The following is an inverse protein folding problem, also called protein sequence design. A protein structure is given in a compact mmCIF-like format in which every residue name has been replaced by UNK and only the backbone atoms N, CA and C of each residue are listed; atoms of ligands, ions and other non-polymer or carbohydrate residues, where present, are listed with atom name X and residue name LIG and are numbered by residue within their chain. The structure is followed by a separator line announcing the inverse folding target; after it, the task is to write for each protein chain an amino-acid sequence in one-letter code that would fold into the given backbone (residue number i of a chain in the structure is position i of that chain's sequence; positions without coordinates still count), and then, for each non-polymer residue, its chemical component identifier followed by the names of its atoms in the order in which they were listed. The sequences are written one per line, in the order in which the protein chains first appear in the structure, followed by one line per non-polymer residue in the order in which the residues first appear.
data_IF_910494355465
#
_entry.id   IF_910494355465
#
_cell.length_a   1.000
_cell.length_b   1.000
_cell.length_c   1.000
_cell.angle_alpha   90.00
_cell.angle_beta   90.00
_cell.angle_gamma   90.00
#
_symmetry.space_group_name_H-M   'P 1'
#
loop_
_entity.id
_entity.type
_entity.pdbx_description
1 polymer ?
#
# COMPACT_ATOMS: atom_id res chain seq x y z
N UNK A 1 2.21 10.52 8.04
CA UNK A 1 2.83 9.04 7.95
C UNK A 1 1.86 8.45 6.54
N UNK A 2 3.17 7.58 5.95
CA UNK A 2 1.66 6.67 4.84
C UNK A 2 2.55 5.24 5.25
N UNK A 3 1.23 4.39 4.84
CA UNK A 3 0.95 3.16 5.04
C UNK A 3 1.05 2.53 3.67
N UNK A 4 2.36 1.60 3.27
CA UNK A 4 2.08 0.97 2.60
C UNK A 4 1.99 -0.99 2.58
N UNK A 5 0.67 -1.15 2.32
CA UNK A 5 0.65 -2.55 2.06
C UNK A 5 0.51 -3.40 1.01
N UNK A 6 1.16 -4.22 0.51
CA UNK A 6 1.15 -5.53 -0.25
C UNK A 6 0.57 -7.02 -0.09
N UNK A 7 0.05 -6.87 1.23
CA UNK A 7 -0.89 -8.11 0.64
C UNK A 7 -2.50 -7.96 1.57
N UNK A 8 -3.72 -8.44 1.27
CA UNK A 8 -4.83 -8.08 1.49
C UNK A 8 -4.47 -8.39 2.65
N UNK A 9 -3.68 -9.23 3.80
CA UNK A 9 -3.76 -8.92 5.55
C UNK A 9 -3.04 -7.39 5.93
N UNK A 10 -2.02 -7.10 4.99
CA UNK A 10 -1.58 -6.25 5.27
C UNK A 10 -2.44 -4.80 5.46
N UNK A 11 -3.04 -5.05 3.96
CA UNK A 11 -4.07 -3.59 3.57
C UNK A 11 -5.46 -3.56 4.84
N UNK A 12 -5.89 -5.00 5.46
CA UNK A 12 -7.25 -4.73 6.18
C UNK A 12 -6.29 -4.14 7.59
N UNK A 13 -5.10 -4.40 8.13
CA UNK A 13 -4.27 -3.87 8.89
C UNK A 13 -3.85 -2.41 8.57
N UNK A 14 -3.90 -1.56 7.70
CA UNK A 14 -3.24 -0.50 7.45
C UNK A 14 -4.59 0.52 7.38
N UNK A 15 -5.77 -0.56 6.65
CA UNK A 15 -7.03 0.22 6.96
C UNK A 15 -7.38 0.55 8.43
N UNK A 16 -7.07 -0.96 9.38
CA UNK A 16 -7.18 -0.17 10.87
C UNK A 16 -7.12 1.06 11.59
N UNK A 17 -5.42 0.72 11.47
CA UNK A 17 -4.43 2.20 11.31
C UNK A 17 -5.28 3.58 10.82
N UNK A 18 -5.63 3.67 9.87
CA UNK A 18 -5.68 4.62 9.36
C UNK A 18 -6.91 5.03 9.45
N UNK A 19 -7.65 4.40 9.63
CA UNK A 19 -9.45 4.67 10.40
C UNK A 19 -9.14 5.55 12.10
N UNK A 20 -8.09 4.69 12.76
CA UNK A 20 -7.62 5.60 13.70
C UNK A 20 -7.05 7.09 13.70
N UNK A 21 -6.05 6.98 12.76
CA UNK A 21 -4.93 8.30 12.50
C UNK A 21 -5.07 8.87 11.49
N UNK A 22 -6.33 8.73 10.31
CA UNK A 22 -6.49 9.58 9.45
C UNK A 22 -5.36 9.41 8.32
N UNK A 23 -4.12 8.56 8.31
CA UNK A 23 -3.19 8.36 7.99
C UNK A 23 -3.33 8.36 6.14
N UNK A 24 -2.67 7.99 5.80
CA UNK A 24 -2.70 7.45 4.23
C UNK A 24 -3.05 6.02 3.90
N UNK A 25 -3.25 5.36 2.96
CA UNK A 25 -3.16 4.20 2.80
C UNK A 25 -2.49 3.77 0.84
N UNK A 26 -1.66 3.37 0.85
CA UNK A 26 -1.06 2.93 -0.34
C UNK A 26 -1.11 1.03 -0.66
N UNK A 27 -1.16 0.69 -1.50
CA UNK A 27 -1.59 -0.97 -1.99
C UNK A 27 -1.08 -1.51 -3.40
N UNK A 28 -0.55 -2.59 -3.20
CA UNK A 28 -0.11 -2.95 -4.11
C UNK A 28 -1.31 -4.03 -5.06
N UNK A 29 -1.52 -4.42 -6.22
CA UNK A 29 -2.60 -4.80 -6.87
C UNK A 29 -2.81 -6.12 -6.40
N UNK A 30 -2.14 -7.09 -5.62
CA UNK A 30 -1.96 -8.27 -5.19
C UNK A 30 -3.10 -8.34 -3.52
N UNK A 31 -2.73 -6.23 -3.31
CA UNK A 31 -3.83 -6.56 -1.68
C UNK A 31 -5.04 -6.37 -1.84
N UNK A 32 -5.66 -6.01 -2.89
CA UNK A 32 -7.26 -5.54 -3.88
C UNK A 32 -7.59 -5.94 -4.95
N UNK A 33 -8.68 -6.39 -5.51
CA UNK A 33 -8.79 -6.57 -7.03
C UNK A 33 -9.29 -4.76 -7.11
N UNK A 34 -9.09 -4.81 -8.38
CA UNK A 34 -9.52 -3.47 -8.57
C UNK A 34 -11.16 -2.94 -9.00
N UNK A 35 -12.07 -4.30 -8.85
CA UNK A 35 -13.33 -4.07 -8.64
C UNK A 35 -13.80 -4.28 -7.45
N UNK A 36 -12.97 -4.68 -6.63
CA UNK A 36 -12.95 -4.28 -4.84
C UNK A 36 -12.50 -2.98 -4.39
N UNK A 37 -11.58 -2.42 -5.19
CA UNK A 37 -11.41 -1.26 -4.42
C UNK A 37 -12.33 0.34 -5.16
N UNK A 38 -12.75 -0.44 -6.27
CA UNK A 38 -14.08 0.86 -6.47
C UNK A 38 -15.22 0.59 -6.08
N UNK A 39 -15.31 -0.75 -5.33
CA UNK A 39 -16.97 -0.96 -5.00
C UNK A 39 -16.62 0.06 -3.47
N UNK A 40 -15.54 -0.22 -2.69
CA UNK A 40 -15.46 -0.09 -1.13
C UNK A 40 -14.40 0.47 -0.53
N UNK A 41 -13.06 1.36 -0.90
CA UNK A 41 -12.27 1.78 -0.80
C UNK A 41 -12.53 3.02 -0.21
N UNK A 42 -12.01 3.20 1.03
CA UNK A 42 -11.99 4.94 1.78
C UNK A 42 -11.36 5.71 0.97
N UNK A 43 -11.73 6.86 0.53
CA UNK A 43 -11.11 7.69 -0.45
C UNK A 43 -9.41 8.50 0.19
N UNK A 44 -9.12 7.85 0.67
CA UNK A 44 -7.76 8.00 1.18
C UNK A 44 -6.84 6.89 0.98
N UNK A 45 -6.88 5.92 0.05
CA UNK A 45 -6.66 4.75 -0.05
C UNK A 45 -6.28 5.02 -1.51
N UNK A 46 -5.10 4.69 -1.91
CA UNK A 46 -4.61 4.66 -3.22
C UNK A 46 -3.93 3.12 -4.00
N UNK A 47 -4.37 2.92 -5.07
CA UNK A 47 -4.17 1.40 -5.39
C UNK A 47 -3.28 1.46 -6.26
N UNK A 48 -1.70 0.81 -6.46
CA UNK A 48 -0.94 0.77 -7.71
C UNK A 48 -1.73 -0.08 -8.42
N UNK A 49 -1.57 -0.55 -9.68
CA UNK A 49 -2.28 -1.11 -10.82
C UNK A 49 -1.33 -2.16 -11.10
N UNK A 50 -0.21 -2.99 -10.46
CA UNK A 50 0.88 -3.48 -10.59
C UNK A 50 1.42 -3.87 -9.25
N UNK A 51 1.72 -5.75 -9.31
CA UNK A 51 1.84 -5.91 -8.06
C UNK A 51 3.16 -5.36 -7.66
N UNK A 52 3.47 -5.57 -6.44
CA UNK A 52 4.67 -5.70 -5.51
C UNK A 52 5.25 -6.43 -4.77
N UNK A 53 4.75 -7.79 -5.07
CA UNK A 53 5.17 -8.94 -4.29
C UNK A 53 6.08 -9.69 -4.73
N UNK A 54 7.16 -9.89 -5.06
CA UNK A 54 8.56 -10.59 -5.44
C UNK A 54 10.02 -9.76 -5.34
N UNK A 55 10.68 -10.31 -5.97
CA UNK A 55 12.03 -10.09 -6.15
C UNK A 55 12.78 -8.71 -6.96
N UNK A 56 11.21 -8.19 -7.16
CA UNK A 56 11.22 -6.92 -8.27
C UNK A 56 12.28 -5.45 -7.42
N UNK A 57 12.99 -5.59 -6.50
CA UNK A 57 13.46 -4.26 -5.35
C UNK A 57 12.88 -2.86 -6.37
N UNK A 58 13.16 -3.17 -7.88
CA UNK A 58 12.59 -1.69 -8.68
C UNK A 58 11.23 -1.59 -8.49
N UNK A 59 10.31 -2.51 -8.13
CA UNK A 59 9.06 -2.05 -8.71
C UNK A 59 8.94 -1.77 -6.94
N UNK A 60 9.50 -1.98 -5.91
CA UNK A 60 9.58 -1.31 -4.78
C UNK A 60 10.16 -0.06 -4.87
N UNK A 61 10.75 0.27 -5.23
CA UNK A 61 11.67 1.97 -5.21
C UNK A 61 10.94 2.67 -6.04
N UNK A 62 10.45 1.99 -6.93
CA UNK A 62 9.40 3.41 -8.07
C UNK A 62 8.14 3.66 -7.29
N UNK A 63 7.54 2.73 -6.75
CA UNK A 63 6.31 2.93 -5.65
C UNK A 63 6.64 3.86 -4.64
N UNK A 64 7.94 3.33 -4.00
CA UNK A 64 8.25 4.67 -3.31
C UNK A 64 8.51 5.80 -3.07
N UNK A 65 9.14 5.94 -4.47
CA UNK A 65 9.42 7.30 -5.45
C UNK A 65 8.06 8.29 -5.62
N UNK A 66 7.45 7.20 -5.99
CA UNK A 66 5.64 7.68 -6.53
C UNK A 66 5.17 8.19 -5.20
N UNK A 67 5.11 7.30 -3.80
CA UNK A 67 4.42 7.98 -2.64
C UNK A 67 5.23 9.08 -2.04
N UNK A 68 6.90 9.41 -2.12
CA UNK A 68 7.32 10.61 -2.07
C UNK A 68 6.54 11.92 -2.83
N UNK A 69 6.57 11.83 -3.71
CA UNK A 69 6.50 13.00 -5.00
C UNK A 69 4.82 13.36 -4.39
N UNK A 70 4.05 12.35 -3.92
CA UNK A 70 2.71 12.47 -3.54
C UNK A 70 2.90 13.26 -2.03
N UNK A 71 3.54 12.89 -0.84
CA UNK A 71 3.56 12.87 0.12
C UNK A 71 4.63 12.92 0.75
N UNK A 72 5.57 14.57 0.46
CA UNK A 72 6.59 15.05 0.50
C UNK A 72 6.67 15.16 2.12
N UNK A 73 7.49 14.61 2.41
CA UNK A 73 8.40 14.72 3.94
C UNK A 73 7.98 13.37 4.99
N UNK A 74 7.09 12.75 3.43
CA UNK A 74 6.45 12.33 5.09
C UNK A 74 7.13 10.58 4.87
N UNK A 75 7.61 9.96 6.50
CA UNK A 75 8.19 8.27 6.58
C UNK A 75 6.95 7.40 6.12
N UNK A 76 7.57 6.64 4.92
CA UNK A 76 6.32 5.71 4.27
C UNK A 76 6.79 3.95 5.25
N UNK A 77 5.49 3.75 5.71
CA UNK A 77 6.14 2.08 6.57
C UNK A 77 5.42 0.94 5.53
N UNK A 78 6.40 0.48 5.35
CA UNK A 78 6.27 -0.80 4.20
C UNK A 78 5.61 -1.98 4.99
N UNK A 79 5.07 -2.85 5.03
CA UNK A 79 4.80 -3.91 5.08
C UNK A 79 6.16 -4.62 4.60
N UNK A 80 6.18 -5.66 5.63
CA UNK A 80 7.25 -6.62 5.29
C UNK A 80 6.37 -8.27 5.49
N UNK A 81 6.16 -8.70 4.50
CA UNK A 81 5.95 -10.47 4.83
C UNK A 81 7.01 -11.45 4.68
N UNK A 82 7.84 -12.00 5.35
CA UNK A 82 8.87 -12.66 5.76
C UNK A 82 7.88 -13.86 4.24
N UNK A 83 8.62 -13.84 3.40
CA UNK A 83 8.77 -14.90 2.36
C UNK A 83 8.30 -15.89 2.88
N UNK A 84 7.25 -16.73 2.21
CA UNK A 84 6.69 -17.98 2.89
C UNK A 84 8.08 -19.16 2.19
N UNK A 85 8.97 -19.42 2.99
CA UNK A 85 9.68 -20.48 2.79
C UNK A 85 9.87 -21.71 2.09
#
# INVERSE_FOLDING_TARGET
MVLLAISPKGLADALRISAKTGEAVWCGSEAVTESEFNASMPARVTRFVYGLTGDSATLLDDALETIAEHHPAQTIWVESAPGAA
#
